data_IF_919546277558
#
_entry.id   IF_919546277558
#
_cell.length_a   1.000
_cell.length_b   1.000
_cell.length_c   1.000
_cell.angle_alpha   90.00
_cell.angle_beta   90.00
_cell.angle_gamma   90.00
#
_symmetry.space_group_name_H-M   'P 1'
#
loop_
_entity.id
_entity.type
_entity.pdbx_description
1 polymer ?
#
# COMPACT_ATOMS: atom_id res chain seq x y z
N UNK A 1 -11.65 5.00 3.17
CA UNK A 1 -10.57 3.62 2.34
C UNK A 1 -11.26 4.24 0.89
N UNK A 2 -12.20 4.34 0.63
CA UNK A 2 -12.96 4.15 -0.84
C UNK A 2 -12.65 4.57 -2.18
N UNK A 3 -11.96 5.59 -1.74
CA UNK A 3 -10.98 6.03 -2.80
C UNK A 3 -10.21 4.80 -3.52
N UNK A 4 -9.09 4.25 -2.44
CA UNK A 4 -8.12 3.31 -2.78
C UNK A 4 -8.84 2.13 -3.26
N UNK A 5 -9.98 1.82 -2.13
CA UNK A 5 -11.03 0.57 -3.25
C UNK A 5 -10.81 0.80 -4.65
N UNK A 6 -11.74 2.01 -5.08
CA UNK A 6 -12.85 2.09 -6.22
C UNK A 6 -11.14 2.11 -7.22
N UNK A 7 -9.69 2.51 -6.68
CA UNK A 7 -8.37 2.78 -7.66
C UNK A 7 -8.43 1.00 -7.91
N UNK A 8 -8.24 -0.10 -6.80
CA UNK A 8 -8.56 -1.33 -6.91
C UNK A 8 -9.36 -1.70 -7.76
N UNK A 9 -10.65 -1.33 -7.83
CA UNK A 9 -11.77 -2.03 -8.76
C UNK A 9 -11.22 -1.78 -10.26
N UNK A 10 -11.01 -0.55 -10.49
CA UNK A 10 -10.35 -0.07 -11.69
C UNK A 10 -9.38 -0.45 -12.01
N UNK A 11 -8.23 -1.06 -11.78
CA UNK A 11 -6.61 -1.53 -11.98
C UNK A 11 -6.89 -2.50 -12.57
N UNK A 12 -6.40 -3.45 -13.88
CA UNK A 12 -5.73 -4.19 -14.41
C UNK A 12 -4.29 -5.03 -13.97
N UNK A 13 -4.37 -5.93 -14.06
CA UNK A 13 -2.61 -6.30 -14.15
C UNK A 13 -2.47 -6.51 -15.87
N UNK A 14 -0.79 -5.87 -15.38
CA UNK A 14 -0.07 -5.05 -16.56
C UNK A 14 -0.46 -3.24 -16.87
N UNK A 15 -1.53 -3.12 -15.66
CA UNK A 15 -1.46 -1.49 -15.80
C UNK A 15 0.10 -1.07 -15.07
N UNK A 16 0.29 0.33 -15.83
CA UNK A 16 1.48 1.28 -15.27
C UNK A 16 0.58 1.76 -14.31
N UNK A 17 1.34 2.35 -13.15
CA UNK A 17 1.23 2.93 -12.25
C UNK A 17 2.50 3.54 -11.51
N UNK A 18 2.54 5.26 -12.57
CA UNK A 18 3.99 5.65 -12.44
C UNK A 18 5.15 5.02 -13.08
N UNK A 19 6.63 4.36 -12.54
CA UNK A 19 7.29 3.58 -13.14
C UNK A 19 6.88 1.88 -13.11
N UNK A 20 5.84 1.71 -12.00
CA UNK A 20 5.63 0.15 -11.71
C UNK A 20 4.42 -0.73 -12.83
N UNK A 21 5.11 -1.83 -13.06
CA UNK A 21 4.15 -2.31 -13.52
C UNK A 21 3.54 -3.19 -12.56
N UNK A 22 1.67 -3.44 -11.78
CA UNK A 22 1.09 -3.78 -11.64
C UNK A 22 0.77 -5.59 -12.34
N UNK A 23 0.96 -5.74 -10.93
CA UNK A 23 1.03 -7.48 -11.05
C UNK A 23 -0.78 -7.88 -10.77
N UNK A 24 -0.91 -7.46 -9.01
CA UNK A 24 -2.46 -7.18 -8.66
C UNK A 24 -2.95 -6.90 -8.00
N UNK A 25 -4.38 -5.80 -7.68
CA UNK A 25 -4.55 -5.11 -6.24
C UNK A 25 -5.70 -5.94 -5.63
N UNK A 26 -5.47 -5.93 -4.36
CA UNK A 26 -7.07 -6.57 -3.84
C UNK A 26 -7.05 -5.76 -2.41
N UNK A 27 -8.23 -6.59 -2.28
CA UNK A 27 -8.64 -6.70 -0.32
C UNK A 27 -8.41 -7.70 0.13
N UNK A 28 -7.16 -7.86 0.99
CA UNK A 28 -6.43 -9.16 1.79
C UNK A 28 -7.58 -9.43 2.54
N UNK A 29 -7.55 -11.10 2.03
CA UNK A 29 -8.51 -12.46 2.85
C UNK A 29 -7.36 -13.26 3.00
N UNK A 30 -7.73 -13.01 4.46
CA UNK A 30 -6.51 -15.17 4.75
C UNK A 30 -7.66 -15.98 5.07
N UNK A 31 -7.66 -16.95 4.88
CA UNK A 31 -8.41 -18.50 5.39
C UNK A 31 -7.45 -19.23 5.99
N UNK A 32 -7.66 -19.44 7.26
CA UNK A 32 -6.78 -20.48 7.91
C UNK A 32 -6.78 -21.62 7.41
N UNK A 33 -5.70 -22.21 7.35
CA UNK A 33 -5.58 -24.20 6.97
C UNK A 33 -5.55 -24.86 8.25
N UNK A 34 -5.67 -24.84 9.17
CA UNK A 34 -6.04 -25.67 10.06
C UNK A 34 -7.20 -25.49 10.29
N UNK A 35 -8.45 -24.32 10.62
CA UNK A 35 -10.01 -24.20 11.09
C UNK A 35 -10.37 -23.86 10.54
N UNK A 36 -9.92 -23.16 8.83
CA UNK A 36 -10.68 -22.93 7.62
C UNK A 36 -11.58 -21.72 7.93
N UNK A 37 -11.11 -20.85 9.04
CA UNK A 37 -12.00 -19.51 9.50
C UNK A 37 -11.22 -18.36 8.43
N UNK A 38 -11.92 -17.78 8.20
CA UNK A 38 -11.69 -16.57 6.73
C UNK A 38 -11.73 -15.41 7.37
N UNK A 39 -10.12 -14.30 7.64
CA UNK A 39 -10.38 -13.22 8.19
C UNK A 39 -10.44 -12.49 6.85
N UNK A 40 -11.35 -11.36 6.40
CA UNK A 40 -11.40 -10.81 5.36
C UNK A 40 -11.35 -9.12 5.63
N UNK A 41 -10.60 -8.02 4.59
CA UNK A 41 -10.92 -6.95 5.33
C UNK A 41 -9.42 -6.66 5.56
N UNK A 42 -8.13 -7.21 5.04
CA UNK A 42 -7.15 -7.15 6.58
C UNK A 42 -5.81 -6.47 5.44
N UNK A 43 -6.45 -5.84 4.57
CA UNK A 43 -5.21 -4.23 3.94
C UNK A 43 -6.01 -4.46 2.56
N UNK A 44 -5.95 -3.45 2.09
CA UNK A 44 -5.60 -2.79 0.57
C UNK A 44 -4.38 -3.31 0.18
N UNK A 45 -3.63 -3.57 -0.89
CA UNK A 45 -2.94 -4.36 -1.56
C UNK A 45 -2.56 -3.92 -2.99
N UNK A 46 -1.26 -2.78 -3.56
CA UNK A 46 -0.76 -3.30 -4.70
C UNK A 46 0.62 -3.82 -4.59
N UNK A 47 0.87 -4.75 -5.90
CA UNK A 47 1.51 -6.01 -5.82
C UNK A 47 2.13 -5.73 -6.80
N UNK A 48 3.27 -5.22 -7.06
CA UNK A 48 3.90 -4.88 -8.64
C UNK A 48 4.32 -5.90 -9.23
N UNK A 49 5.33 -6.20 -10.24
CA UNK A 49 5.57 -7.32 -10.94
C UNK A 49 6.88 -7.24 -10.75
N UNK A 50 7.86 -6.65 -10.00
CA UNK A 50 9.33 -6.60 -9.58
C UNK A 50 9.18 -7.08 -8.10
N UNK A 51 7.89 -7.03 -7.65
CA UNK A 51 7.99 -7.93 -6.20
C UNK A 51 7.67 -6.63 -4.97
N UNK A 52 7.99 -5.43 -5.20
CA UNK A 52 7.43 -4.38 -4.63
C UNK A 52 6.18 -4.08 -4.23
N UNK A 53 5.82 -3.14 -2.80
CA UNK A 53 4.44 -3.48 -2.47
C UNK A 53 4.22 -1.76 -1.88
N UNK A 54 2.89 -2.13 -2.31
CA UNK A 54 2.25 -0.83 -1.15
C UNK A 54 0.73 -1.46 -0.65
N UNK A 55 0.78 -0.98 1.01
CA UNK A 55 -0.43 -1.70 1.45
C UNK A 55 -0.91 -0.85 2.33
N UNK A 56 -2.76 -0.38 2.69
CA UNK A 56 -3.30 0.51 3.44
C UNK A 56 -4.03 -0.42 3.97
N UNK A 57 -3.93 -0.10 5.39
CA UNK A 57 -4.39 -0.57 6.76
C UNK A 57 -4.97 0.27 7.34
N UNK A 58 -6.68 0.17 7.50
CA UNK A 58 -7.42 1.18 8.37
C UNK A 58 -7.48 0.31 9.56
N UNK A 59 -7.24 0.99 10.81
CA UNK A 59 -6.90 0.40 12.54
C UNK A 59 -7.76 1.03 13.15
N UNK A 60 -8.53 0.60 14.48
CA UNK A 60 -8.76 1.45 15.42
C UNK A 60 -9.62 2.36 15.60
N UNK A 61 -10.85 1.62 14.55
CA UNK A 61 -11.93 2.45 13.49
C UNK A 61 -13.39 2.95 15.25
N UNK A 62 -12.49 2.82 16.52
CA UNK A 62 -13.84 3.10 18.05
C UNK A 62 -13.78 4.80 18.09
N UNK A 63 -14.08 4.64 19.18
CA UNK A 63 -14.65 6.45 19.78
C UNK A 63 -13.66 7.31 19.52
N UNK A 64 -12.16 6.91 19.13
CA UNK A 64 -11.24 7.63 19.57
C UNK A 64 -10.46 7.93 17.96
N UNK A 65 -11.80 7.84 16.86
CA UNK A 65 -11.12 7.86 15.41
C UNK A 65 -10.17 6.71 15.08
N UNK A 66 -9.70 6.78 14.07
CA UNK A 66 -9.17 5.32 13.05
C UNK A 66 -7.63 6.02 12.67
N UNK A 67 -6.87 4.55 12.72
CA UNK A 67 -5.39 4.87 12.53
C UNK A 67 -5.43 4.72 10.93
N UNK A 68 -4.90 4.67 9.59
CA UNK A 68 -4.15 4.40 8.48
C UNK A 68 -2.89 4.29 8.60
N UNK A 69 -2.75 2.73 8.43
CA UNK A 69 -1.41 2.57 8.34
C UNK A 69 -1.27 2.53 6.93
N UNK A 70 0.34 3.25 6.30
CA UNK A 70 0.68 3.34 5.19
C UNK A 70 2.21 1.79 5.22
N UNK A 71 2.45 0.84 4.56
CA UNK A 71 3.45 -0.20 4.05
C UNK A 71 4.14 0.33 3.05
N UNK A 72 4.88 0.63 2.52
CA UNK A 72 5.60 0.87 1.60
C UNK A 72 6.43 -0.13 1.64
N UNK A 73 7.13 -1.07 0.76
CA UNK A 73 8.42 -1.88 0.07
C UNK A 73 8.42 -1.61 -1.10
N UNK A 74 10.10 -1.75 -1.25
CA UNK A 74 10.29 -2.09 -2.86
C UNK A 74 11.49 -2.34 -2.76
N UNK A 75 11.27 -3.92 -3.75
CA UNK A 75 12.48 -4.55 -4.17
C UNK A 75 13.21 -3.79 -4.92
N UNK A 76 14.42 -4.49 -4.83
CA UNK A 76 15.87 -3.64 -5.78
C UNK A 76 16.54 -4.80 -6.06
N UNK A 77 17.09 -5.52 -6.57
CA UNK A 77 18.39 -6.28 -6.95
C UNK A 77 19.59 -5.73 -7.61
N UNK A 78 19.75 -4.57 -7.91
CA UNK A 78 20.31 -3.34 -8.01
C UNK A 78 21.45 -3.16 -6.56
N UNK A 79 22.78 -3.62 -6.16
CA UNK A 79 23.65 -3.78 -5.07
C UNK A 79 24.27 -2.46 -4.95
N UNK A 80 23.97 -1.41 -6.02
CA UNK A 80 24.27 -0.05 -5.98
C UNK A 80 23.36 0.50 -4.85
N UNK A 81 21.93 0.27 -5.29
CA UNK A 81 21.31 0.87 -3.81
C UNK A 81 21.03 0.42 -2.86
N UNK A 82 21.79 -0.61 -2.17
CA UNK A 82 21.46 -1.39 -0.69
C UNK A 82 22.15 -0.57 0.25
N UNK A 83 23.07 0.73 -0.32
CA UNK A 83 23.64 1.53 1.12
C UNK A 83 23.35 3.32 0.96
N UNK A 84 21.99 3.19 -0.04
CA UNK A 84 21.50 4.18 -0.23
C UNK A 84 20.60 4.47 0.73
N UNK A 85 19.87 5.97 1.30
CA UNK A 85 19.13 6.08 2.32
C UNK A 85 17.77 5.18 1.83
N UNK A 86 17.22 4.90 2.83
CA UNK A 86 16.22 4.44 2.37
C UNK A 86 15.09 5.36 2.21
N UNK A 87 14.79 6.39 2.56
CA UNK A 87 13.62 7.40 2.57
C UNK A 87 14.23 7.85 0.90
N UNK A 88 15.75 7.62 0.30
CA UNK A 88 15.38 8.10 -1.03
C UNK A 88 15.03 7.26 -1.71
N UNK A 89 15.43 6.07 -1.57
CA UNK A 89 14.56 4.93 -2.40
C UNK A 89 13.14 4.39 -2.48
N UNK A 90 12.62 4.93 -1.35
CA UNK A 90 11.63 4.57 -1.33
C UNK A 90 10.69 5.42 -1.87
N UNK A 91 11.11 6.83 -1.84
CA UNK A 91 10.70 7.97 -2.11
C UNK A 91 9.39 7.68 -3.55
N UNK A 92 10.10 7.63 -4.26
CA UNK A 92 9.10 7.48 -5.85
C UNK A 92 7.70 6.41 -5.63
N UNK A 93 8.09 5.09 -4.65
CA UNK A 93 6.83 4.28 -4.25
C UNK A 93 6.20 5.08 -2.89
N UNK A 94 6.59 6.01 -2.29
CA UNK A 94 5.83 6.66 -1.21
C UNK A 94 5.05 7.72 -2.50
N UNK A 95 5.67 8.41 -3.28
CA UNK A 95 4.62 9.60 -4.16
C UNK A 95 3.24 8.61 -4.67
N UNK A 96 3.94 7.37 -5.33
CA UNK A 96 2.50 6.61 -5.80
C UNK A 96 1.81 6.54 -5.18
N UNK A 97 1.88 6.42 -3.86
CA UNK A 97 0.68 5.62 -3.09
C UNK A 97 0.20 6.94 -2.17
N UNK A 98 0.92 8.10 -2.32
CA UNK A 98 0.17 9.26 -2.16
C UNK A 98 -1.02 9.56 -3.09
N UNK A 99 -0.58 9.10 -4.32
CA UNK A 99 -1.37 9.51 -5.29
C UNK A 99 -2.35 8.83 -5.93
N UNK A 100 -2.47 7.63 -5.40
CA UNK A 100 -3.53 6.75 -5.69
C UNK A 100 -4.51 6.64 -4.65
N UNK A 101 -4.15 6.98 -3.36
CA UNK A 101 -5.31 7.20 -2.09
C UNK A 101 -5.63 8.45 -1.71
N UNK A 102 -4.97 9.33 -2.52
CA UNK A 102 -5.31 10.79 -2.26
C UNK A 102 -5.36 11.29 -0.69
N UNK A 103 -4.26 10.66 -0.15
CA UNK A 103 -4.50 11.12 1.52
C UNK A 103 -4.22 12.56 1.81
N UNK A 104 -3.70 13.25 1.36
CA UNK A 104 -3.30 14.73 1.66
C UNK A 104 -4.72 15.19 1.30
N UNK A 105 -5.39 14.89 0.49
CA UNK A 105 -6.67 15.89 -0.22
C UNK A 105 -8.09 15.08 0.76
N UNK A 106 -8.17 13.84 1.33
CA UNK A 106 -8.79 13.22 2.05
C UNK A 106 -8.51 13.57 3.72
N UNK A 107 -7.70 13.77 4.01
CA UNK A 107 -7.31 13.77 5.66
C UNK A 107 -6.99 15.16 6.03
N UNK A 108 -6.57 15.58 5.17
CA UNK A 108 -5.53 16.84 5.56
C UNK A 108 -4.17 16.77 5.97
N UNK A 109 -3.58 15.22 6.10
CA UNK A 109 -2.57 15.52 6.82
C UNK A 109 -1.38 15.89 5.49
N UNK A 110 -0.30 16.12 5.76
CA UNK A 110 0.95 17.05 5.05
C UNK A 110 1.89 15.68 5.32
N UNK A 111 2.35 15.11 6.55
CA UNK A 111 3.34 14.26 6.76
C UNK A 111 2.55 13.01 7.87
N UNK A 112 2.91 11.93 7.74
CA UNK A 112 2.61 11.28 8.84
C UNK A 112 3.02 11.50 10.46
N UNK A 113 2.04 11.24 11.21
CA UNK A 113 2.70 11.16 12.56
C UNK A 113 3.26 10.27 12.93
N UNK A 114 3.70 8.98 12.07
CA UNK A 114 5.04 7.55 12.93
C UNK A 114 5.41 7.72 11.72
N UNK A 115 6.64 7.25 11.64
CA UNK A 115 7.48 6.67 10.31
C UNK A 115 8.52 5.46 11.60
N UNK A 116 8.49 4.55 10.65
CA UNK A 116 9.18 3.41 11.38
C UNK A 116 10.14 2.66 10.18
#
# INVERSE_FOLDING_TARGET
MDQVRGVIQSSQKGASLGTYQLDFADDFAYTDPIDGSVAKGQGLRFVFTDGSRIIFRLSGTGSSGATIRLYIEQYSSDASQYGVDAQQVLAPIINLALELSQMKELTGRQEPTVIT
#
